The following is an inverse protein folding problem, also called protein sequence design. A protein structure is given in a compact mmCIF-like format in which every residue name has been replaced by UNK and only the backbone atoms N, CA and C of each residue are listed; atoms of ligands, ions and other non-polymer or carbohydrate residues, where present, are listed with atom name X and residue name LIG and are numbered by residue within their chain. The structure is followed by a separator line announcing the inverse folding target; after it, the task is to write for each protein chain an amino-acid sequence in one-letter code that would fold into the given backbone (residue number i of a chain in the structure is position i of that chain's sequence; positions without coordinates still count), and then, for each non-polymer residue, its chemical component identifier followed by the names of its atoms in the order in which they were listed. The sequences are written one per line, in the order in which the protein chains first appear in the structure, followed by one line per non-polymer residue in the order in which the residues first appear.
data_IF_679661375387
#
_entry.id   IF_679661375387
#
_cell.length_a   1.000
_cell.length_b   1.000
_cell.length_c   1.000
_cell.angle_alpha   90.00
_cell.angle_beta   90.00
_cell.angle_gamma   90.00
#
_symmetry.space_group_name_H-M   'P 1'
#
loop_
_entity.id
_entity.type
_entity.pdbx_description
1 polymer ?
#
# COMPACT_ATOMS: atom_id res chain seq x y z
N UNK A 1 2.71 9.19 -16.47
CA UNK A 1 1.28 8.19 -16.18
C UNK A 1 2.11 7.14 -15.82
N UNK A 2 1.56 6.51 -14.52
CA UNK A 2 1.80 5.29 -14.16
C UNK A 2 1.44 3.90 -15.15
N UNK A 3 2.14 2.83 -15.81
CA UNK A 3 1.47 1.90 -16.83
C UNK A 3 0.37 0.65 -15.92
N UNK A 4 -0.58 0.41 -16.35
CA UNK A 4 -1.71 -0.48 -15.43
C UNK A 4 -0.96 -1.52 -14.77
N UNK A 5 -0.66 -1.10 -13.57
CA UNK A 5 0.08 -2.37 -12.92
C UNK A 5 -1.19 -3.36 -12.57
N UNK A 6 -0.90 -4.24 -13.03
CA UNK A 6 -1.88 -5.56 -13.15
C UNK A 6 -1.35 -6.61 -11.44
N UNK A 7 -0.79 -6.51 -11.18
CA UNK A 7 -0.39 -7.60 -9.94
C UNK A 7 0.60 -6.26 -8.59
N UNK A 8 0.25 -7.29 -7.58
CA UNK A 8 1.35 -7.21 -6.18
C UNK A 8 3.19 -7.19 -6.59
N UNK A 9 3.42 -8.19 -7.30
CA UNK A 9 4.10 -8.79 -7.98
C UNK A 9 4.79 -7.66 -9.00
N UNK A 10 4.48 -7.12 -9.75
CA UNK A 10 4.87 -5.78 -11.24
C UNK A 10 5.01 -4.99 -10.12
N UNK A 11 4.25 -4.72 -9.03
CA UNK A 11 4.61 -3.05 -7.71
C UNK A 11 5.55 -3.48 -7.52
N UNK A 12 5.85 -4.67 -7.22
CA UNK A 12 7.25 -5.17 -5.89
C UNK A 12 8.57 -5.34 -6.76
N UNK A 13 8.49 -5.75 -8.05
CA UNK A 13 9.62 -5.94 -9.04
C UNK A 13 10.12 -4.09 -9.44
N UNK A 14 8.92 -3.72 -9.70
CA UNK A 14 9.03 -2.30 -9.84
C UNK A 14 9.49 -1.06 -8.88
N UNK A 15 10.28 -1.62 -7.57
CA UNK A 15 10.34 -0.66 -6.54
C UNK A 15 8.99 0.19 -5.89
N UNK A 16 7.73 -0.41 -6.30
CA UNK A 16 6.70 1.38 -6.24
C UNK A 16 6.42 1.45 -4.60
N UNK A 17 5.79 2.40 -4.28
CA UNK A 17 4.89 2.34 -3.35
C UNK A 17 3.36 2.32 -3.36
N UNK A 18 2.20 2.27 -2.07
CA UNK A 18 1.17 2.07 -2.15
C UNK A 18 0.73 3.27 -1.61
N UNK A 19 -0.05 4.43 -2.34
CA UNK A 19 -0.44 5.23 -1.35
C UNK A 19 -2.20 4.99 -1.55
N UNK A 20 -2.48 5.17 0.18
CA UNK A 20 -4.08 4.53 1.12
C UNK A 20 -3.84 6.26 1.13
N UNK A 21 -5.54 6.29 0.92
CA UNK A 21 -6.02 7.42 1.21
C UNK A 21 -7.67 7.06 2.12
N UNK A 22 -8.09 7.90 3.25
CA UNK A 22 -9.10 7.09 4.09
C UNK A 22 -9.75 8.70 3.90
N UNK A 23 -11.35 8.56 3.05
CA UNK A 23 -11.89 9.98 3.08
C UNK A 23 -11.94 10.39 4.34
N UNK A 24 -13.10 9.77 5.56
CA UNK A 24 -13.35 10.39 6.29
C UNK A 24 -12.69 11.14 7.36
N UNK A 25 -11.16 10.65 7.62
CA UNK A 25 -9.94 11.41 7.91
C UNK A 25 -9.31 12.25 7.51
N UNK A 26 -9.43 12.04 6.12
CA UNK A 26 -8.56 12.46 5.15
C UNK A 26 -6.75 11.97 5.33
N UNK A 27 -6.55 10.86 6.28
CA UNK A 27 -5.70 10.72 6.50
C UNK A 27 -4.82 10.18 5.40
N UNK A 28 -3.89 10.08 4.19
CA UNK A 28 -2.79 9.53 3.38
C UNK A 28 -1.59 9.13 3.80
N UNK A 29 -1.63 8.05 3.95
CA UNK A 29 -0.20 7.09 3.65
C UNK A 29 0.45 6.15 2.59
N UNK A 30 1.51 6.32 2.37
CA UNK A 30 2.17 5.86 1.47
C UNK A 30 3.16 5.10 2.53
N UNK A 31 2.99 3.64 1.57
CA UNK A 31 4.02 2.53 2.27
C UNK A 31 4.81 1.64 0.90
N UNK A 32 6.04 1.31 1.09
CA UNK A 32 6.53 0.74 0.40
C UNK A 32 5.75 -0.60 0.17
N UNK A 33 5.73 -1.15 -1.49
CA UNK A 33 5.51 -2.67 -1.83
C UNK A 33 6.05 -3.64 -1.12
N UNK A 34 7.56 -3.14 -0.74
CA UNK A 34 8.33 -4.50 -0.07
C UNK A 34 8.05 -4.16 1.28
N UNK A 35 7.09 -3.63 1.85
CA UNK A 35 6.89 -3.73 3.69
C UNK A 35 5.79 -4.77 3.24
N UNK A 36 4.83 -4.85 2.20
CA UNK A 36 3.95 -6.09 2.80
C UNK A 36 4.36 -7.00 1.94
N UNK A 37 5.89 -7.00 1.51
CA UNK A 37 6.26 -8.45 0.61
C UNK A 37 5.97 -9.90 1.99
N UNK A 38 5.92 -10.99 1.30
CA UNK A 38 5.10 -11.89 2.19
C UNK A 38 3.64 -11.63 2.82
N UNK A 39 2.90 -10.84 2.64
CA UNK A 39 1.85 -10.77 3.35
C UNK A 39 0.68 -10.42 2.39
N UNK A 40 0.72 -9.79 0.93
CA UNK A 40 0.30 -9.98 -0.53
C UNK A 40 0.15 -10.81 -1.00
N UNK A 41 -0.17 -11.29 -1.61
CA UNK A 41 -0.23 -12.27 -2.24
C UNK A 41 0.34 -12.16 -3.49
N UNK A 42 1.20 -12.49 -3.91
CA UNK A 42 1.72 -11.45 -5.43
C UNK A 42 1.12 -11.33 -6.88
N UNK A 43 -0.07 -12.66 -7.06
CA UNK A 43 -1.36 -11.75 -7.91
C UNK A 43 -2.56 -10.61 -7.25
N UNK A 44 -2.12 -10.22 -6.30
CA UNK A 44 -3.55 -9.96 -5.85
C UNK A 44 -3.60 -8.41 -6.34
N UNK A 45 -5.07 -7.81 -6.72
CA UNK A 45 -5.12 -6.97 -7.16
C UNK A 45 -4.74 -5.88 -5.58
N UNK A 46 -4.10 -4.90 -5.24
CA UNK A 46 -4.24 -4.19 -4.32
C UNK A 46 -5.84 -3.18 -4.03
N UNK A 47 -6.07 -2.90 -5.46
CA UNK A 47 -7.42 -2.19 -5.14
C UNK A 47 -8.37 -3.22 -4.80
N UNK A 48 -8.28 -4.18 -4.60
CA UNK A 48 -9.45 -4.91 -4.15
C UNK A 48 -9.47 -5.37 -2.96
N UNK A 49 -7.97 -5.72 -2.23
CA UNK A 49 -7.67 -5.54 -0.84
C UNK A 49 -8.76 -5.05 -0.05
N UNK A 50 -8.88 -5.37 1.19
CA UNK A 50 -9.52 -4.78 2.01
C UNK A 50 -8.44 -3.76 3.12
N UNK A 51 -8.58 -2.61 2.17
CA UNK A 51 -7.29 -1.55 3.08
C UNK A 51 -8.36 -0.91 4.02
N UNK A 52 -7.88 -0.53 5.36
CA UNK A 52 -8.14 -0.19 6.60
C UNK A 52 -7.10 1.39 6.88
N UNK A 53 -8.51 2.36 7.53
CA UNK A 53 -7.34 3.33 7.79
C UNK A 53 -6.82 2.83 9.42
N UNK A 54 -5.51 3.16 9.97
CA UNK A 54 -5.29 3.04 11.19
C UNK A 54 -5.32 3.81 12.47
N UNK A 55 -6.32 5.17 12.14
CA UNK A 55 -6.70 6.09 13.22
C UNK A 55 -8.28 5.68 12.89
N UNK A 56 -8.74 5.71 11.56
CA UNK A 56 -10.44 5.57 12.32
C UNK A 56 -11.04 4.15 11.92
N UNK A 57 -10.43 3.56 11.39
CA UNK A 57 -10.58 1.78 10.84
C UNK A 57 -11.54 1.85 9.90
N UNK A 58 -12.02 2.55 9.02
CA UNK A 58 -12.48 2.81 8.43
C UNK A 58 -12.37 2.36 6.81
N UNK A 59 -12.74 1.47 5.81
CA UNK A 59 -12.17 1.13 4.74
C UNK A 59 -11.68 2.36 3.72
N UNK A 60 -10.01 2.38 3.16
CA UNK A 60 -9.99 2.90 2.19
C UNK A 60 -10.86 2.91 1.32
N UNK A 61 -11.08 4.00 0.72
CA UNK A 61 -11.59 4.67 -0.79
C UNK A 61 -10.95 4.68 -1.32
N UNK A 62 -9.64 4.94 -1.23
CA UNK A 62 -8.78 5.29 -2.88
C UNK A 62 -7.09 4.61 -2.09
N UNK A 63 -6.77 3.44 -3.15
CA UNK A 63 -5.49 2.60 -3.40
C UNK A 63 -5.12 2.84 -4.25
N UNK A 64 -3.58 3.12 -4.63
CA UNK A 64 -2.63 3.02 -5.99
C UNK A 64 -1.52 3.01 -5.44
N UNK A 65 -1.07 2.30 -6.90
CA UNK A 65 0.48 2.58 -6.89
C UNK A 65 1.44 4.21 -7.11
N UNK A 66 2.09 4.38 -6.78
CA UNK A 66 3.09 5.61 -6.77
C UNK A 66 4.28 5.03 -7.14
N UNK A 67 5.39 5.91 -7.54
CA UNK A 67 6.71 6.46 -7.56
C UNK A 67 7.01 6.61 -6.34
N UNK A 68 8.36 5.93 -5.83
CA UNK A 68 8.55 6.38 -4.82
C UNK A 68 9.49 7.91 -4.92
N UNK A 69 10.20 8.14 -5.86
CA UNK A 69 11.04 9.34 -5.94
C UNK A 69 10.68 9.94 -6.31
N UNK A 70 9.23 10.22 -6.45
CA UNK A 70 8.36 11.62 -6.33
C UNK A 70 8.25 12.66 -4.41
N UNK A 71 8.17 11.32 -3.79
CA UNK A 71 8.32 11.69 -2.19
C UNK A 71 9.05 11.32 -1.79
N UNK A 72 9.19 12.90 -0.72
CA UNK A 72 10.54 12.65 0.66
C UNK A 72 10.26 11.60 1.17
N UNK A 73 11.20 10.69 1.21
CA UNK A 73 11.52 9.80 2.23
C UNK A 73 10.80 9.59 3.57
N UNK A 74 10.64 10.96 4.50
CA UNK A 74 9.94 11.74 5.68
C UNK A 74 8.21 11.25 5.29
N UNK A 75 7.48 11.40 3.80
CA UNK A 75 6.51 10.78 3.97
C UNK A 75 5.91 9.31 4.04
N UNK A 76 7.04 8.49 3.90
CA UNK A 76 7.16 7.17 3.95
C UNK A 76 6.27 6.56 5.41
N UNK A 77 5.48 6.05 5.18
CA UNK A 77 5.02 5.53 6.88
C UNK A 77 5.79 4.02 6.84
N UNK A 78 6.25 3.52 7.91
CA UNK A 78 6.60 2.19 8.16
C UNK A 78 5.67 1.59 8.13
N UNK A 79 5.46 0.64 7.61
CA UNK A 79 4.11 -0.46 7.78
C UNK A 79 4.62 -1.66 8.93
N UNK A 80 3.85 -1.45 10.13
CA UNK A 80 4.18 -2.68 10.71
C UNK A 80 2.95 -3.83 10.70
N UNK A 81 3.34 -5.09 10.19
CA UNK A 81 2.74 -6.29 10.49
C UNK A 81 1.96 -6.48 12.03
N UNK A 82 1.03 -6.27 11.95
CA UNK A 82 0.37 -6.68 13.41
C UNK A 82 0.60 -8.11 13.87
N UNK A 83 0.71 -8.31 15.26
CA UNK A 83 1.83 -9.97 15.73
C UNK A 83 0.69 -10.71 15.32
N UNK A 84 -0.41 -10.76 14.94
CA UNK A 84 -1.16 -11.83 14.64
C UNK A 84 -1.61 -12.31 13.10
N UNK A 85 -0.89 -11.57 12.31
CA UNK A 85 -0.63 -11.54 11.18
C UNK A 85 0.46 -12.24 10.64
N UNK A 86 0.60 -13.75 10.09
CA UNK A 86 1.54 -14.20 9.68
C UNK A 86 1.83 -13.90 7.92
N UNK A 87 3.42 -14.12 7.76
CA UNK A 87 3.76 -14.17 6.87
C UNK A 87 3.15 -15.02 5.84
N UNK A 88 2.23 -15.09 4.54
CA UNK A 88 2.00 -16.13 3.81
C UNK A 88 3.24 -16.29 3.07
#
# INVERSE_FOLDING_TARGET
MVQAIRSFEEGLRKGLGLVIRCDPCNARTIYRCIDFQGFIAPGADIEALNWRCSGCRTRAAYVRYTLLGDWERESLAQWKAPGWMRPR
#
